data_IF_792894647531
#
_entry.id   IF_792894647531
#
_cell.length_a   1.000
_cell.length_b   1.000
_cell.length_c   1.000
_cell.angle_alpha   90.00
_cell.angle_beta   90.00
_cell.angle_gamma   90.00
#
_symmetry.space_group_name_H-M   'P 1'
#
loop_
_entity.id
_entity.type
_entity.pdbx_description
1 polymer ?
#
# COMPACT_ATOMS: atom_id res chain seq x y z
N UNK A 1 -69.21 6.09 -69.62
CA UNK A 1 -68.67 7.41 -70.41
C UNK A 1 -67.13 7.78 -69.16
N UNK A 2 -66.02 7.72 -69.90
CA UNK A 2 -65.15 9.00 -69.94
C UNK A 2 -64.71 9.47 -69.05
N UNK A 3 -63.73 9.61 -68.38
CA UNK A 3 -62.67 10.60 -68.16
C UNK A 3 -61.76 10.40 -66.98
N UNK A 4 -60.71 10.04 -67.31
CA UNK A 4 -59.52 9.73 -66.54
C UNK A 4 -59.04 11.06 -66.40
N UNK A 5 -58.52 11.32 -64.98
CA UNK A 5 -57.37 12.11 -64.35
C UNK A 5 -56.05 11.95 -64.36
N UNK A 6 -54.94 12.14 -64.81
CA UNK A 6 -53.97 11.96 -64.77
C UNK A 6 -53.42 12.79 -63.74
N UNK A 7 -53.01 13.07 -62.34
CA UNK A 7 -52.81 14.31 -61.81
C UNK A 7 -51.25 13.61 -61.03
N UNK A 8 -50.04 14.41 -61.78
CA UNK A 8 -48.82 14.59 -61.42
C UNK A 8 -47.94 14.34 -60.13
N UNK A 9 -46.92 13.33 -60.50
CA UNK A 9 -45.71 13.15 -59.21
C UNK A 9 -45.66 14.31 -58.69
N UNK A 10 -45.65 14.77 -57.72
CA UNK A 10 -44.56 15.96 -56.42
C UNK A 10 -43.86 14.75 -55.59
N UNK A 11 -42.87 14.81 -55.68
CA UNK A 11 -41.63 14.14 -54.68
C UNK A 11 -41.68 15.29 -53.97
N UNK A 12 -41.66 15.32 -52.64
CA UNK A 12 -41.36 16.03 -51.30
C UNK A 12 -39.95 15.75 -50.60
N UNK A 13 -38.96 15.79 -51.15
CA UNK A 13 -37.99 15.52 -50.67
C UNK A 13 -37.72 16.47 -48.70
N UNK A 14 -38.28 16.04 -47.82
CA UNK A 14 -38.32 16.07 -46.53
C UNK A 14 -36.78 15.72 -46.02
N UNK A 15 -35.87 16.56 -45.41
CA UNK A 15 -34.56 16.44 -45.27
C UNK A 15 -34.96 16.76 -43.63
N UNK A 16 -34.57 15.48 -43.19
CA UNK A 16 -34.58 15.61 -41.96
C UNK A 16 -33.27 15.28 -41.25
N UNK A 17 -32.94 16.75 -40.67
CA UNK A 17 -31.62 16.94 -39.54
C UNK A 17 -31.81 16.37 -38.64
N UNK A 18 -30.75 15.14 -38.61
CA UNK A 18 -30.40 14.20 -37.66
C UNK A 18 -29.78 15.03 -36.82
N UNK A 19 -29.91 15.38 -35.57
CA UNK A 19 -29.23 16.13 -34.38
C UNK A 19 -28.61 14.75 -33.68
N UNK A 20 -27.05 14.54 -33.94
CA UNK A 20 -26.05 13.48 -33.29
C UNK A 20 -26.32 14.28 -31.77
N UNK A 21 -27.12 14.01 -31.02
CA UNK A 21 -26.67 13.87 -29.70
C UNK A 21 -25.42 13.44 -29.48
N UNK A 22 -24.05 14.01 -29.19
CA UNK A 22 -22.82 13.28 -28.36
C UNK A 22 -23.02 13.06 -27.32
N UNK A 23 -22.91 11.65 -27.40
CA UNK A 23 -23.37 10.93 -25.72
C UNK A 23 -21.86 10.91 -24.93
N UNK A 24 -21.91 12.09 -24.16
CA UNK A 24 -20.74 12.49 -23.22
C UNK A 24 -20.08 10.93 -22.51
N UNK A 25 -18.79 10.58 -22.69
CA UNK A 25 -18.16 9.64 -21.83
C UNK A 25 -18.16 9.87 -20.43
N UNK A 26 -18.48 9.57 -19.57
CA UNK A 26 -18.67 9.44 -18.57
C UNK A 26 -17.04 9.32 -17.84
N UNK A 27 -16.40 10.41 -17.47
CA UNK A 27 -14.93 10.31 -16.66
C UNK A 27 -14.56 9.30 -16.07
N UNK A 28 -14.25 8.31 -16.47
CA UNK A 28 -13.76 7.37 -15.03
C UNK A 28 -12.91 7.94 -13.81
N UNK A 29 -13.84 7.62 -12.71
CA UNK A 29 -13.17 7.76 -11.56
C UNK A 29 -12.05 8.09 -11.33
N UNK A 30 -11.14 8.97 -10.53
CA UNK A 30 -10.04 9.42 -10.24
C UNK A 30 -9.45 7.62 -9.56
N UNK A 31 -8.38 7.09 -10.11
CA UNK A 31 -8.25 6.00 -9.58
C UNK A 31 -8.20 5.49 -8.01
N UNK A 32 -8.91 4.65 -8.07
CA UNK A 32 -9.08 3.93 -7.11
C UNK A 32 -7.71 3.08 -7.18
N UNK A 33 -6.95 2.96 -6.03
CA UNK A 33 -5.78 2.69 -5.40
C UNK A 33 -6.19 1.50 -5.16
N UNK A 34 -6.34 0.26 -5.53
CA UNK A 34 -6.99 -0.61 -4.66
C UNK A 34 -5.56 -1.07 -3.99
N UNK A 35 -5.31 -1.10 -2.68
CA UNK A 35 -4.55 -1.62 -1.79
C UNK A 35 -4.53 -3.61 -1.72
N UNK A 36 -3.30 -3.91 -1.92
CA UNK A 36 -3.58 -5.37 -2.04
C UNK A 36 -3.70 -6.13 -0.79
N UNK A 37 -4.76 -6.97 -1.16
CA UNK A 37 -5.57 -8.22 -0.37
C UNK A 37 -3.82 -9.06 0.53
N UNK A 38 -4.04 -9.03 1.75
CA UNK A 38 -3.03 -9.91 2.69
C UNK A 38 -2.89 -11.39 1.94
N UNK A 39 -4.47 -11.15 1.64
CA UNK A 39 -4.41 -13.10 1.23
C UNK A 39 -3.72 -13.87 0.03
N UNK A 40 -3.82 -12.11 -1.03
CA UNK A 40 -2.42 -12.35 -2.12
C UNK A 40 -0.90 -12.68 -2.29
N UNK A 41 -0.45 -12.50 -0.57
CA UNK A 41 0.76 -12.23 0.02
C UNK A 41 0.69 -13.68 1.32
N UNK A 42 0.34 -14.86 1.00
CA UNK A 42 0.34 -15.64 1.92
C UNK A 42 1.74 -16.03 2.64
N UNK A 43 1.50 -16.31 4.04
CA UNK A 43 3.28 -16.77 5.01
C UNK A 43 3.05 -18.43 4.40
N UNK A 44 4.37 -18.76 4.45
CA UNK A 44 4.77 -20.08 3.82
C UNK A 44 4.72 -20.59 5.24
N UNK A 45 4.05 -21.59 5.91
CA UNK A 45 4.45 -22.67 6.88
C UNK A 45 5.84 -23.02 6.84
N UNK A 46 6.58 -22.81 7.29
CA UNK A 46 8.21 -23.40 7.45
C UNK A 46 8.24 -24.01 9.28
N UNK A 47 8.99 -25.31 8.78
CA UNK A 47 8.90 -26.33 9.94
C UNK A 47 10.17 -25.28 11.05
N UNK A 48 9.19 -25.13 12.16
CA UNK A 48 10.23 -24.94 13.45
C UNK A 48 11.44 -25.49 13.49
N UNK A 49 12.44 -24.76 13.68
CA UNK A 49 13.86 -25.48 14.20
C UNK A 49 14.13 -26.23 15.30
N UNK A 50 14.75 -27.19 16.21
CA UNK A 50 14.48 -27.65 17.04
C UNK A 50 15.40 -26.75 18.29
N UNK A 51 15.64 -25.90 18.24
CA UNK A 51 16.46 -24.75 19.07
C UNK A 51 16.11 -23.59 18.50
N UNK A 52 15.67 -22.77 19.34
CA UNK A 52 15.40 -21.49 19.30
C UNK A 52 16.78 -20.61 19.54
N UNK A 53 17.11 -19.42 19.13
CA UNK A 53 17.44 -18.52 19.59
C UNK A 53 17.08 -18.05 21.19
N UNK A 54 18.40 -17.69 22.27
CA UNK A 54 17.65 -16.89 23.42
C UNK A 54 17.48 -15.26 23.04
N UNK A 55 18.20 -14.70 21.98
CA UNK A 55 18.34 -13.44 21.36
C UNK A 55 18.84 -12.92 19.94
N UNK A 56 18.05 -11.75 19.97
CA UNK A 56 18.18 -11.41 18.45
C UNK A 56 19.41 -10.80 18.21
N UNK A 57 19.92 -11.13 16.93
CA UNK A 57 21.19 -10.51 16.16
C UNK A 57 21.34 -9.08 15.95
N UNK A 58 21.49 -8.48 16.99
CA UNK A 58 21.18 -6.76 16.33
C UNK A 58 22.64 -6.12 15.61
N UNK A 59 22.42 -6.65 14.46
CA UNK A 59 23.72 -6.11 13.37
C UNK A 59 23.75 -5.17 12.38
N UNK A 60 22.51 -3.65 12.72
CA UNK A 60 22.49 -3.15 11.65
C UNK A 60 22.97 -1.76 12.61
N UNK A 61 23.19 -0.39 12.92
CA UNK A 61 23.04 0.54 13.72
C UNK A 61 22.06 1.02 14.17
N UNK A 62 20.62 0.89 13.52
CA UNK A 62 19.38 1.40 13.45
C UNK A 62 19.12 -0.12 15.24
N UNK A 63 19.27 -1.33 14.62
CA UNK A 63 18.92 -2.56 15.20
C UNK A 63 19.47 -2.32 16.52
N UNK A 64 20.86 -1.78 16.74
CA UNK A 64 21.76 -1.32 17.85
C UNK A 64 21.15 0.14 19.03
N UNK A 65 20.47 0.46 18.12
CA UNK A 65 20.23 1.74 18.88
C UNK A 65 18.56 1.61 19.32
N UNK A 66 17.84 0.83 18.82
CA UNK A 66 16.61 0.14 19.32
C UNK A 66 16.65 -1.14 20.02
N UNK A 67 17.74 -1.14 20.52
CA UNK A 67 17.93 -2.48 21.22
C UNK A 67 17.00 -3.15 21.93
N UNK A 68 16.71 -2.36 23.12
CA UNK A 68 15.50 -2.60 23.70
C UNK A 68 14.37 -2.93 23.42
N UNK A 69 14.22 -2.36 22.66
CA UNK A 69 12.36 -2.55 22.11
C UNK A 69 12.59 -3.73 21.48
N UNK A 70 13.77 -4.42 20.17
CA UNK A 70 13.75 -5.25 19.49
C UNK A 70 14.20 -6.35 20.65
N UNK A 71 15.04 -6.67 21.37
CA UNK A 71 14.48 -7.67 22.31
C UNK A 71 13.42 -7.89 23.32
N UNK A 72 12.44 -7.29 23.88
CA UNK A 72 11.25 -7.21 24.19
C UNK A 72 10.33 -7.23 23.37
N UNK A 73 10.17 -7.20 22.20
CA UNK A 73 9.64 -7.41 20.97
C UNK A 73 9.96 -9.01 20.77
N UNK A 74 11.30 -9.27 21.38
CA UNK A 74 11.47 -10.80 20.60
C UNK A 74 11.43 -11.96 21.72
N UNK A 75 10.81 -10.98 22.83
CA UNK A 75 10.23 -12.82 23.98
C UNK A 75 8.67 -12.73 23.29
N UNK A 76 7.98 -11.83 22.56
CA UNK A 76 6.66 -11.81 22.19
C UNK A 76 6.61 -12.98 20.96
N UNK A 77 5.13 -13.33 20.62
CA UNK A 77 5.18 -14.53 19.36
C UNK A 77 5.32 -13.76 17.89
N UNK A 78 5.43 -14.73 17.62
CA UNK A 78 5.52 -14.27 15.98
C UNK A 78 3.72 -13.42 15.26
N UNK A 79 4.05 -12.45 14.93
CA UNK A 79 3.07 -11.04 14.34
C UNK A 79 3.47 -11.19 12.53
N UNK A 80 3.87 -11.71 11.79
CA UNK A 80 4.26 -11.34 10.69
C UNK A 80 4.94 -12.68 10.03
N UNK A 81 4.35 -13.04 8.53
CA UNK A 81 4.97 -13.68 7.85
C UNK A 81 5.27 -15.08 8.19
N UNK A 82 4.53 -15.64 9.03
CA UNK A 82 4.44 -16.63 10.03
C UNK A 82 5.48 -16.55 11.11
N UNK A 83 6.67 -16.73 11.47
CA UNK A 83 7.43 -16.91 11.93
C UNK A 83 8.12 -15.44 12.53
N UNK A 84 8.23 -14.81 11.83
CA UNK A 84 8.76 -13.48 11.78
C UNK A 84 8.00 -12.65 13.18
N UNK A 85 8.56 -11.85 13.86
CA UNK A 85 7.99 -10.53 14.40
C UNK A 85 8.45 -9.06 14.31
N UNK A 86 7.39 -8.51 14.09
CA UNK A 86 7.84 -6.49 13.79
C UNK A 86 7.46 -6.57 15.01
N UNK A 87 9.08 -5.48 15.01
CA UNK A 87 8.64 -4.46 16.10
C UNK A 87 9.04 -3.22 15.85
N UNK A 88 8.01 -2.29 16.37
CA UNK A 88 8.10 -1.00 15.98
C UNK A 88 8.08 -0.26 17.38
N UNK A 89 8.52 1.20 17.09
CA UNK A 89 9.01 2.01 17.37
C UNK A 89 8.55 3.72 17.14
N UNK A 90 8.58 4.24 17.83
CA UNK A 90 8.24 5.53 17.60
C UNK A 90 10.00 6.74 17.37
N UNK A 91 9.44 7.67 16.59
CA UNK A 91 10.99 8.17 16.91
C UNK A 91 10.98 10.23 16.78
N UNK A 92 9.39 10.28 16.97
CA UNK A 92 9.04 11.48 17.39
C UNK A 92 7.22 11.71 17.20
N UNK A 93 6.77 12.86 16.82
CA UNK A 93 5.64 13.15 16.45
C UNK A 93 5.18 12.81 15.75
N UNK A 94 4.01 12.03 15.71
CA UNK A 94 4.16 10.69 14.31
C UNK A 94 5.10 10.18 14.01
N UNK A 95 5.77 10.09 13.97
CA UNK A 95 6.77 8.86 13.16
C UNK A 95 6.82 7.56 14.19
N UNK A 96 6.95 6.75 12.92
CA UNK A 96 7.60 5.14 13.33
C UNK A 96 8.57 4.36 12.73
N UNK A 97 9.39 4.07 12.91
CA UNK A 97 10.17 2.87 12.24
C UNK A 97 9.89 1.41 12.94
N UNK A 98 10.45 0.83 12.61
CA UNK A 98 10.15 -1.06 12.77
C UNK A 98 11.45 -1.69 12.55
N UNK A 99 11.43 -2.94 13.03
CA UNK A 99 12.53 -4.04 12.38
C UNK A 99 11.56 -5.29 12.50
N UNK A 100 11.74 -6.02 11.75
CA UNK A 100 11.50 -7.93 11.19
C UNK A 100 12.19 -8.42 12.08
N UNK A 101 12.34 -9.00 13.23
CA UNK A 101 13.15 -10.28 13.65
C UNK A 101 12.32 -11.53 13.18
N UNK A 102 13.51 -12.28 12.86
CA UNK A 102 13.43 -13.90 12.54
C UNK A 102 12.93 -14.63 13.93
N UNK A 103 11.83 -15.10 14.67
CA UNK A 103 12.08 -15.82 15.99
C UNK A 103 13.22 -17.12 15.32
N UNK A 104 13.25 -17.89 14.38
CA UNK A 104 14.16 -19.29 14.12
C UNK A 104 15.23 -18.79 14.28
N UNK A 105 15.65 -17.77 13.66
CA UNK A 105 17.25 -17.40 13.41
C UNK A 105 17.70 -16.08 14.55
N UNK A 106 16.86 -15.73 15.05
CA UNK A 106 17.14 -14.67 15.44
C UNK A 106 17.99 -13.18 14.85
N UNK A 107 17.73 -13.39 13.52
CA UNK A 107 18.17 -12.17 12.64
C UNK A 107 17.71 -11.25 12.52
N UNK A 108 18.00 -9.93 12.53
CA UNK A 108 16.70 -8.53 12.40
C UNK A 108 17.23 -7.94 11.07
N UNK A 109 15.88 -7.21 10.90
CA UNK A 109 16.06 -6.62 9.01
C UNK A 109 15.63 -5.29 9.54
N UNK A 110 16.14 -4.37 9.10
CA UNK A 110 16.14 -3.07 9.45
C UNK A 110 15.86 -2.70 7.97
N UNK A 111 15.30 -1.09 7.26
CA UNK A 111 15.21 -1.14 6.38
C UNK A 111 16.33 -0.28 5.96
N UNK A 112 17.02 -0.28 5.06
CA UNK A 112 18.40 0.66 4.30
C UNK A 112 18.20 1.89 3.83
N UNK A 113 18.62 2.45 4.77
CA UNK A 113 18.57 4.18 4.40
C UNK A 113 17.34 4.49 5.20
N UNK A 114 16.24 3.76 5.54
CA UNK A 114 15.17 4.45 6.19
C UNK A 114 15.73 4.90 8.22
N UNK A 115 15.34 5.88 8.19
CA UNK A 115 15.70 6.20 9.83
C UNK A 115 14.28 6.62 10.59
N UNK A 116 13.22 6.97 9.82
CA UNK A 116 11.96 7.61 10.15
C UNK A 116 10.96 7.00 8.76
N UNK A 117 9.85 6.60 9.09
CA UNK A 117 8.58 6.71 8.48
C UNK A 117 8.08 7.57 8.95
N UNK A 118 7.94 9.05 8.73
CA UNK A 118 6.93 10.36 8.43
C UNK A 118 5.52 9.94 8.48
N UNK A 119 4.83 10.85 9.44
CA UNK A 119 3.21 10.92 8.93
C UNK A 119 3.09 12.17 8.04
N UNK A 120 1.72 12.15 7.58
CA UNK A 120 0.85 13.04 7.14
C UNK A 120 0.09 13.80 7.71
N UNK A 121 -0.05 14.97 8.09
CA UNK A 121 -1.42 15.45 8.85
C UNK A 121 -2.62 15.61 7.87
N UNK A 122 -3.62 15.15 8.66
CA UNK A 122 -4.65 14.46 7.47
C UNK A 122 -5.22 13.16 6.92
N UNK A 123 -3.82 12.47 6.91
CA UNK A 123 -4.53 10.76 6.85
C UNK A 123 -4.11 9.97 7.95
N UNK A 124 -5.11 9.24 7.73
CA UNK A 124 -5.60 7.99 8.86
C UNK A 124 -5.46 6.96 9.00
N UNK A 125 -4.42 6.48 7.94
CA UNK A 125 -3.89 5.29 7.79
C UNK A 125 -3.03 4.66 9.00
N UNK A 126 -2.82 3.50 9.23
CA UNK A 126 -1.81 2.93 10.23
C UNK A 126 -0.72 2.90 9.26
N UNK A 127 0.64 3.40 9.89
CA UNK A 127 1.81 3.51 9.63
C UNK A 127 2.35 2.23 8.70
N UNK A 128 2.14 1.31 9.74
CA UNK A 128 2.69 -0.23 9.71
C UNK A 128 1.37 -1.10 9.58
N UNK A 129 1.10 -1.18 8.27
CA UNK A 129 -0.30 -2.57 8.49
C UNK A 129 0.52 -4.13 8.12
N UNK A 130 0.29 -4.88 9.04
CA UNK A 130 0.93 -6.06 8.24
C UNK A 130 0.30 -7.59 9.45
N UNK A 131 0.05 -8.57 8.68
CA UNK A 131 -0.40 -9.96 9.43
C UNK A 131 0.45 -11.23 9.34
N UNK A 132 0.48 -12.01 10.84
CA UNK A 132 0.98 -12.70 10.88
C UNK A 132 0.74 -14.11 9.27
N UNK A 133 -0.13 -13.99 8.75
CA UNK A 133 -0.49 -14.76 7.53
C UNK A 133 -0.24 -14.18 6.65
N UNK A 134 0.66 -13.37 6.42
CA UNK A 134 0.79 -12.72 5.23
C UNK A 134 2.49 -12.02 5.00
N UNK A 135 3.04 -12.43 4.07
CA UNK A 135 4.11 -11.84 3.98
C UNK A 135 4.55 -9.80 3.20
N UNK A 136 3.45 -9.55 3.58
CA UNK A 136 2.56 -8.20 3.04
C UNK A 136 3.31 -7.48 4.21
N UNK A 137 3.63 -6.08 3.99
CA UNK A 137 4.25 -4.86 4.75
C UNK A 137 3.52 -4.04 3.94
N UNK A 138 3.06 -2.69 4.45
CA UNK A 138 2.11 -2.01 3.92
C UNK A 138 2.41 -0.62 4.92
N UNK A 139 3.11 -0.01 4.43
CA UNK A 139 3.94 1.34 5.14
C UNK A 139 3.14 2.90 4.37
N UNK A 140 2.72 3.00 4.75
CA UNK A 140 1.84 4.62 4.65
C UNK A 140 2.59 6.20 5.26
N UNK A 141 2.87 6.91 4.42
CA UNK A 141 3.71 7.98 4.78
C UNK A 141 4.51 8.29 4.26
N UNK A 142 6.14 8.95 4.68
CA UNK A 142 7.20 9.62 3.69
C UNK A 142 8.17 8.75 4.30
N UNK A 143 9.31 8.54 3.89
CA UNK A 143 10.94 7.92 4.52
C UNK A 143 11.50 9.59 4.76
N UNK A 144 12.09 9.06 6.26
CA UNK A 144 13.10 10.31 6.42
C UNK A 144 12.77 11.67 6.27
N UNK A 145 11.12 11.88 7.04
CA UNK A 145 11.12 13.41 7.18
C UNK A 145 10.81 13.84 5.42
N UNK A 146 10.86 13.16 4.15
CA UNK A 146 10.96 14.01 2.79
C UNK A 146 9.53 14.00 2.61
N UNK A 147 8.39 14.18 3.59
CA UNK A 147 7.09 14.31 3.16
C UNK A 147 6.83 15.23 1.64
N UNK A 148 8.00 16.95 1.85
CA UNK A 148 7.73 18.01 1.06
C UNK A 148 6.33 18.53 1.40
N UNK A 149 6.08 19.76 0.72
CA UNK A 149 4.88 21.06 1.18
C UNK A 149 3.83 20.36 0.93
N UNK A 150 3.76 19.77 -0.20
CA UNK A 150 2.49 18.89 -0.77
C UNK A 150 2.50 17.68 -0.86
N UNK A 151 2.98 17.08 0.21
CA UNK A 151 2.81 15.96 0.54
C UNK A 151 2.69 14.65 -0.61
N UNK A 152 3.65 14.99 -1.98
CA UNK A 152 3.59 14.57 -3.19
C UNK A 152 4.44 13.16 -3.15
N UNK A 153 5.25 13.28 -2.30
CA UNK A 153 6.51 11.52 -1.90
C UNK A 153 5.68 11.14 -0.71
N UNK A 154 4.52 11.43 -0.21
CA UNK A 154 3.72 10.74 0.51
C UNK A 154 2.54 9.72 0.19
N UNK A 155 2.84 8.18 0.42
CA UNK A 155 2.71 6.99 0.01
C UNK A 155 2.02 6.30 0.83
N UNK A 156 0.89 5.38 0.37
CA UNK A 156 1.25 3.62 0.66
C UNK A 156 2.16 2.97 -0.20
N UNK A 157 3.10 2.32 0.27
CA UNK A 157 4.42 1.31 0.09
C UNK A 157 3.48 0.18 0.25
N UNK A 158 3.74 -0.51 -0.35
CA UNK A 158 3.63 -2.23 -0.83
C UNK A 158 4.80 -3.09 -0.38
N UNK A 159 5.16 -3.55 0.30
CA UNK A 159 6.37 -4.47 0.52
C UNK A 159 5.70 -6.14 0.47
N UNK A 160 6.72 -6.59 -0.11
CA UNK A 160 6.48 -8.13 -0.11
C UNK A 160 8.15 -8.60 1.08
N UNK A 161 7.74 -9.32 1.74
CA UNK A 161 8.69 -10.07 2.63
C UNK A 161 9.63 -11.17 2.12
N UNK A 162 10.88 -11.21 1.57
CA UNK A 162 11.30 -12.10 1.12
C UNK A 162 11.77 -13.33 1.68
N UNK A 163 12.01 -13.02 3.08
CA UNK A 163 12.77 -13.69 4.11
C UNK A 163 13.92 -13.21 4.32
N UNK A 164 14.51 -12.33 3.76
CA UNK A 164 15.66 -11.44 3.81
C UNK A 164 16.18 -9.86 3.60
N UNK A 165 15.03 -9.36 2.96
CA UNK A 165 14.73 -8.02 2.40
C UNK A 165 13.08 -8.05 2.11
N UNK A 166 12.57 -6.57 2.19
CA UNK A 166 11.56 -5.79 1.61
C UNK A 166 11.66 -5.59 0.08
N UNK A 167 10.88 -6.09 -0.90
CA UNK A 167 10.98 -6.00 -1.76
C UNK A 167 9.17 -5.23 -2.51
N UNK A 168 9.74 -4.00 -3.02
CA UNK A 168 8.73 -3.13 -3.23
C UNK A 168 7.45 -3.75 -4.22
N UNK A 169 6.56 -3.70 -4.07
CA UNK A 169 5.51 -4.28 -5.16
C UNK A 169 4.27 -3.62 -5.27
N UNK A 170 4.87 -2.23 -5.07
CA UNK A 170 3.39 -1.27 -5.39
C UNK A 170 3.46 -0.19 -4.96
N UNK A 171 3.17 0.88 -5.08
CA UNK A 171 2.24 2.42 -4.43
C UNK A 171 1.10 2.99 -4.76
N UNK A 172 0.81 3.44 -3.82
CA UNK A 172 -0.73 3.96 -3.91
C UNK A 172 -0.41 5.38 -3.26
N UNK A 173 -1.17 6.58 -4.46
CA UNK A 173 -0.93 8.12 -3.53
C UNK A 173 -1.81 7.67 -1.64
N UNK A 174 -1.34 8.42 -0.89
CA UNK A 174 -2.26 8.81 0.41
C UNK A 174 -3.66 9.14 -0.15
N UNK A 175 -4.51 8.82 0.76
CA UNK A 175 -5.59 10.03 1.01
C UNK A 175 -5.40 11.19 2.17
N UNK A 176 -5.23 12.07 1.56
CA UNK A 176 -5.06 12.81 2.88
C UNK A 176 -5.95 14.14 2.88
N UNK A 177 -6.42 14.42 3.65
CA UNK A 177 -7.62 15.54 3.94
C UNK A 177 -7.05 16.50 3.81
N UNK A 178 -7.55 17.72 3.06
CA UNK A 178 -7.05 19.05 3.10
C UNK A 178 -7.20 19.60 4.83
N UNK A 179 -5.81 20.28 4.69
CA UNK A 179 -5.87 21.44 5.95
C UNK A 179 -7.25 22.23 6.18
N UNK A 180 -7.89 22.49 7.25
CA UNK A 180 -9.04 23.52 7.22
C UNK A 180 -8.35 24.98 8.05
#
# INVERSE_FOLDING_TARGET
MTRAYRFLLTAGAFAVLAASAGAATPAAPASACPSPSFDRYPARAVRAPRTLPDAPRLRSKEARLYRTVIRGEFTEPANFAGHYRVAVWGCGTDCRNFAIVDKYTGTTYTMPGVQEISGVMGNGDERLDFRAGSTLLIVSGCFNDDCDHGNAKAARFFYEWTGTRLRLAGTCPLDIEPAE
#
